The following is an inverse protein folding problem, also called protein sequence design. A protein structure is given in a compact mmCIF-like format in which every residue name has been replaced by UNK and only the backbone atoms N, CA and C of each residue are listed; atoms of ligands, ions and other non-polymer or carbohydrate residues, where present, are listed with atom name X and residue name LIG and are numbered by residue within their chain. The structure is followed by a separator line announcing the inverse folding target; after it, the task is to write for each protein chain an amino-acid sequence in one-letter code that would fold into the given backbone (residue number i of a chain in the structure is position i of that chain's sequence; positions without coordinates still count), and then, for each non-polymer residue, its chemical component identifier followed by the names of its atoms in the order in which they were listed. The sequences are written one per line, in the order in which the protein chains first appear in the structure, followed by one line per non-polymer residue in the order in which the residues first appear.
data_IF_591195891923
#
_entry.id   IF_591195891923
#
_cell.length_a   1.000
_cell.length_b   1.000
_cell.length_c   1.000
_cell.angle_alpha   90.00
_cell.angle_beta   90.00
_cell.angle_gamma   90.00
#
_symmetry.space_group_name_H-M   'P 1'
#
loop_
_entity.id
_entity.type
_entity.pdbx_description
1 polymer ?
#
# COMPACT_ATOMS: atom_id res chain seq x y z
N UNK A 1 -0.93 0.64 20.80
CA UNK A 1 -0.72 -0.46 19.99
C UNK A 1 1.08 -0.02 18.68
N UNK A 2 1.64 -1.20 18.72
CA UNK A 2 2.56 -0.92 18.30
C UNK A 2 2.53 -0.86 16.16
N UNK A 3 2.55 0.41 15.71
CA UNK A 3 1.97 0.79 14.50
C UNK A 3 3.60 0.62 13.59
N UNK A 4 4.66 0.34 13.86
CA UNK A 4 6.00 0.23 13.20
C UNK A 4 5.49 -1.64 12.81
N UNK A 5 6.01 -1.53 11.26
CA UNK A 5 5.34 -2.49 10.81
C UNK A 5 7.15 -3.00 9.76
N UNK A 6 7.62 -4.29 9.89
CA UNK A 6 8.11 -4.93 9.17
C UNK A 6 7.58 -5.29 7.91
N UNK A 7 7.37 -4.57 6.09
CA UNK A 7 6.70 -5.08 5.18
C UNK A 7 8.47 -5.69 4.29
N UNK A 8 7.88 -6.69 3.32
CA UNK A 8 8.39 -7.80 2.73
C UNK A 8 7.77 -7.67 1.22
N UNK A 9 8.75 -7.40 0.48
CA UNK A 9 8.25 -7.51 -0.75
C UNK A 9 9.01 -8.18 -1.86
N UNK A 10 8.47 -8.89 -2.52
CA UNK A 10 8.77 -9.91 -3.29
C UNK A 10 8.97 -9.74 -4.96
N UNK A 11 10.22 -9.58 -5.34
CA UNK A 11 10.41 -9.67 -6.77
C UNK A 11 11.03 -11.00 -7.55
N UNK A 12 10.22 -11.50 -8.09
CA UNK A 12 10.70 -13.19 -8.70
C UNK A 12 10.37 -13.17 -10.36
N UNK A 13 11.40 -13.47 -11.23
CA UNK A 13 10.53 -13.86 -12.64
C UNK A 13 9.69 -14.81 -13.01
N UNK A 14 9.07 -15.04 -13.91
CA UNK A 14 8.03 -15.84 -14.31
C UNK A 14 9.08 -17.14 -14.76
N UNK A 15 8.47 -18.56 -14.58
CA UNK A 15 8.99 -19.62 -14.91
C UNK A 15 8.53 -19.53 -16.86
N UNK A 16 10.03 -20.37 -17.35
CA UNK A 16 9.78 -20.06 -18.62
C UNK A 16 8.15 -20.94 -18.73
N UNK A 17 7.40 -21.11 -19.97
CA UNK A 17 6.74 -21.69 -20.92
C UNK A 17 6.84 -23.25 -20.78
N UNK A 18 7.66 -23.49 -21.18
CA UNK A 18 8.39 -24.96 -21.31
C UNK A 18 8.53 -25.91 -19.85
N UNK A 19 8.54 -25.20 -18.87
CA UNK A 19 8.78 -25.41 -18.00
C UNK A 19 7.48 -26.64 -17.48
N UNK A 20 8.32 -27.48 -16.64
CA UNK A 20 6.58 -28.57 -16.34
C UNK A 20 6.54 -28.87 -14.60
N UNK A 21 5.22 -28.40 -14.26
CA UNK A 21 4.53 -28.16 -13.21
C UNK A 21 4.94 -27.16 -12.38
N UNK A 22 4.28 -26.14 -13.23
CA UNK A 22 5.10 -24.41 -13.12
C UNK A 22 4.26 -24.09 -12.46
N UNK A 23 2.91 -24.50 -12.04
CA UNK A 23 2.35 -23.72 -10.34
C UNK A 23 2.98 -24.36 -9.16
N UNK A 24 3.27 -25.75 -9.17
CA UNK A 24 3.79 -26.58 -8.28
C UNK A 24 5.62 -25.68 -7.85
N UNK A 25 6.44 -25.52 -8.79
CA UNK A 25 6.87 -24.38 -8.75
C UNK A 25 7.31 -23.58 -8.25
N UNK A 26 6.15 -22.59 -8.52
CA UNK A 26 6.04 -21.38 -8.61
C UNK A 26 5.63 -21.10 -7.23
N UNK A 27 4.72 -22.07 -6.42
CA UNK A 27 4.24 -22.22 -5.27
C UNK A 27 5.26 -22.45 -4.40
N UNK A 28 6.59 -23.30 -4.55
CA UNK A 28 7.12 -23.87 -3.64
C UNK A 28 8.55 -22.35 -3.82
N UNK A 29 8.71 -21.62 -4.71
CA UNK A 29 9.18 -20.98 -4.46
C UNK A 29 8.46 -19.35 -3.40
N UNK A 30 7.45 -18.81 -3.75
CA UNK A 30 6.25 -18.53 -3.22
C UNK A 30 6.60 -18.95 -1.82
N UNK A 31 6.15 -20.32 -1.18
CA UNK A 31 6.41 -20.50 0.06
C UNK A 31 7.96 -20.52 0.67
N UNK A 32 9.34 -20.23 -0.26
CA UNK A 32 10.54 -20.25 0.33
C UNK A 32 10.77 -18.71 0.83
N UNK A 33 9.87 -17.68 0.15
CA UNK A 33 9.86 -16.03 0.25
C UNK A 33 9.22 -15.60 1.58
N UNK A 34 8.05 -16.27 1.71
CA UNK A 34 7.51 -16.75 2.73
C UNK A 34 8.23 -17.09 4.45
N UNK A 35 8.92 -17.76 3.95
CA UNK A 35 9.88 -18.30 4.83
C UNK A 35 10.99 -17.70 5.12
N UNK A 36 11.66 -16.46 3.65
CA UNK A 36 12.78 -15.82 3.93
C UNK A 36 12.07 -14.77 5.21
N UNK A 37 10.93 -13.98 4.53
CA UNK A 37 10.28 -13.25 5.68
C UNK A 37 9.86 -13.29 6.86
N UNK A 38 9.85 -14.68 7.33
CA UNK A 38 9.74 -15.54 8.62
C UNK A 38 10.95 -15.13 9.26
N UNK A 39 11.77 -15.00 9.00
CA UNK A 39 13.18 -15.27 8.93
C UNK A 39 13.47 -13.44 9.48
N UNK A 40 13.18 -12.97 8.29
CA UNK A 40 13.39 -11.54 8.41
C UNK A 40 12.48 -10.80 9.67
N UNK A 41 11.76 -11.68 10.57
CA UNK A 41 10.26 -10.95 11.15
C UNK A 41 9.60 -9.75 10.65
N UNK A 42 9.07 -10.40 9.16
CA UNK A 42 8.09 -9.12 8.46
C UNK A 42 6.95 -9.66 9.11
N UNK A 43 5.99 -8.43 9.04
CA UNK A 43 4.66 -8.36 9.24
C UNK A 43 3.34 -8.51 8.62
N UNK A 44 4.15 -8.27 7.09
CA UNK A 44 3.35 -8.68 6.05
C UNK A 44 4.08 -9.11 4.89
N UNK A 45 3.88 -10.07 4.16
CA UNK A 45 4.63 -10.10 3.01
C UNK A 45 4.21 -9.93 1.66
N UNK A 46 4.31 -9.26 0.35
CA UNK A 46 3.39 -8.63 -0.90
C UNK A 46 3.76 -9.73 -2.03
N UNK A 47 3.48 -10.10 -2.71
CA UNK A 47 3.93 -10.40 -4.39
C UNK A 47 3.53 -10.03 -5.62
N UNK A 48 3.91 -9.92 -6.87
CA UNK A 48 3.63 -9.23 -8.19
C UNK A 48 2.50 -9.92 -8.49
N UNK A 49 1.55 -8.69 -8.92
CA UNK A 49 0.28 -9.12 -9.93
C UNK A 49 0.86 -10.48 -10.59
N UNK A 50 -0.32 -10.81 -10.68
CA UNK A 50 -0.43 -12.78 -10.91
C UNK A 50 0.75 -13.11 -10.62
N UNK A 51 0.82 -13.29 -9.37
CA UNK A 51 1.98 -13.61 -8.80
C UNK A 51 2.07 -15.81 -9.10
N UNK A 52 0.91 -16.29 -9.26
CA UNK A 52 0.78 -17.60 -10.01
C UNK A 52 1.43 -17.55 -11.44
N UNK A 53 1.65 -16.77 -11.75
CA UNK A 53 1.86 -16.67 -13.30
C UNK A 53 3.11 -17.52 -13.76
N UNK A 54 2.23 -17.89 -15.04
CA UNK A 54 2.84 -19.38 -15.77
C UNK A 54 3.43 -18.47 -17.44
N UNK A 55 4.06 -17.97 -17.52
CA UNK A 55 4.89 -17.31 -18.63
C UNK A 55 4.17 -16.59 -20.27
N UNK A 56 4.61 -16.76 -21.38
CA UNK A 56 4.21 -15.32 -22.35
C UNK A 56 3.78 -15.76 -23.41
N UNK A 57 2.46 -16.94 -22.77
CA UNK A 57 1.08 -17.03 -24.31
C UNK A 57 -0.15 -17.13 -23.70
N UNK A 58 -0.28 -17.23 -22.15
CA UNK A 58 -1.82 -17.78 -21.09
C UNK A 58 -1.08 -17.48 -20.08
N UNK A 59 -1.13 -16.03 -19.80
CA UNK A 59 -0.72 -16.14 -18.24
C UNK A 59 -1.04 -16.19 -17.32
N UNK A 60 -2.86 -16.51 -17.51
CA UNK A 60 -3.24 -16.47 -16.52
C UNK A 60 -3.56 -18.02 -16.12
N UNK A 61 -3.45 -18.24 -14.42
CA UNK A 61 -4.00 -19.67 -14.21
C UNK A 61 -5.21 -19.18 -13.51
N UNK A 62 -6.66 -19.24 -13.41
CA UNK A 62 -7.58 -18.47 -12.67
C UNK A 62 -7.72 -19.64 -11.59
N UNK A 63 -8.24 -19.50 -10.13
CA UNK A 63 -8.19 -20.36 -9.33
C UNK A 63 -9.40 -19.64 -8.64
N UNK A 64 -10.66 -20.77 -7.84
CA UNK A 64 -11.12 -20.00 -7.15
C UNK A 64 -10.51 -19.43 -5.64
N UNK A 65 -11.25 -18.48 -4.55
CA UNK A 65 -10.45 -18.42 -3.18
C UNK A 65 -10.42 -19.64 -2.26
N UNK A 66 -10.65 -20.56 -2.78
CA UNK A 66 -10.44 -21.63 -2.42
C UNK A 66 -8.74 -22.57 -2.60
N UNK A 67 -8.35 -22.23 -3.79
CA UNK A 67 -7.40 -22.50 -4.93
C UNK A 67 -6.22 -22.96 -4.42
N UNK A 68 -4.98 -23.67 -4.54
CA UNK A 68 -4.26 -24.54 -4.47
C UNK A 68 -3.34 -22.63 -4.23
N UNK A 69 -3.56 -21.71 -4.64
CA UNK A 69 -2.28 -20.70 -4.10
C UNK A 69 -2.65 -20.11 -3.05
N UNK A 70 -4.14 -19.57 -3.04
CA UNK A 70 -4.65 -18.99 -1.70
C UNK A 70 -4.03 -20.47 -0.76
N UNK A 71 -4.52 -21.37 -0.83
CA UNK A 71 -4.51 -22.48 0.11
C UNK A 71 -3.01 -22.40 0.87
N UNK A 72 -2.20 -22.83 -0.09
CA UNK A 72 -0.49 -22.84 0.29
C UNK A 72 -0.42 -21.47 1.17
N UNK A 73 -0.72 -20.43 0.66
CA UNK A 73 -0.10 -18.97 1.31
C UNK A 73 -1.06 -18.61 2.77
N UNK A 74 -2.07 -19.10 2.68
CA UNK A 74 -2.72 -19.26 4.23
C UNK A 74 -2.29 -20.32 5.25
N UNK A 75 -1.73 -21.39 5.01
CA UNK A 75 -0.84 -22.22 5.35
C UNK A 75 0.56 -21.54 5.96
N UNK A 76 0.84 -20.52 4.93
CA UNK A 76 2.42 -20.45 5.51
C UNK A 76 1.98 -19.21 6.06
N UNK A 77 0.99 -18.05 6.14
CA UNK A 77 0.98 -17.01 6.83
C UNK A 77 0.08 -17.35 8.28
N UNK A 78 -0.34 -18.51 8.26
CA UNK A 78 -0.64 -19.48 9.72
C UNK A 78 0.41 -19.75 10.41
N UNK A 79 1.17 -20.35 9.79
CA UNK A 79 2.38 -20.98 10.56
C UNK A 79 3.97 -19.94 11.00
N UNK A 80 3.71 -18.44 9.87
CA UNK A 80 4.79 -17.93 10.67
C UNK A 80 4.09 -16.67 11.01
N UNK A 81 2.32 -16.73 11.24
CA UNK A 81 2.12 -15.64 12.19
C UNK A 81 2.15 -14.05 11.50
N UNK A 82 2.23 -14.07 9.90
CA UNK A 82 2.81 -13.08 9.03
C UNK A 82 1.13 -12.50 7.87
N UNK A 83 1.17 -11.76 7.72
CA UNK A 83 0.10 -11.06 6.53
C UNK A 83 0.69 -11.65 5.00
N UNK A 84 0.05 -11.67 4.03
CA UNK A 84 0.51 -12.12 2.92
C UNK A 84 -0.56 -11.74 1.97
N UNK A 85 0.27 -10.74 0.86
CA UNK A 85 -0.61 -10.25 -0.09
C UNK A 85 -0.50 -11.13 -1.35
N UNK A 86 -1.52 -11.86 -1.94
CA UNK A 86 -1.10 -12.75 -3.11
C UNK A 86 -2.04 -11.91 -3.96
N UNK A 87 -1.65 -11.16 -5.14
CA UNK A 87 -2.33 -11.08 -6.51
C UNK A 87 -2.61 -11.70 -7.41
N UNK A 88 -3.41 -12.91 -8.45
CA UNK A 88 -3.62 -13.86 -8.72
C UNK A 88 -5.38 -13.21 -9.90
N UNK A 89 -5.29 -14.28 -10.69
CA UNK A 89 -6.39 -14.83 -11.23
C UNK A 89 -6.93 -15.33 -10.52
N UNK A 90 -8.60 -14.56 -9.76
CA UNK A 90 -9.86 -15.21 -9.59
C UNK A 90 -10.84 -15.95 -10.23
N UNK A 91 -11.49 -16.99 -9.97
CA UNK A 91 -12.86 -17.53 -10.42
C UNK A 91 -13.77 -17.43 -9.55
N UNK A 92 -14.86 -16.26 -9.35
CA UNK A 92 -15.93 -16.58 -8.65
C UNK A 92 -17.25 -16.37 -8.85
N UNK A 93 -18.11 -17.03 -9.10
CA UNK A 93 -19.59 -17.57 -9.60
C UNK A 93 -19.20 -17.49 -11.00
N UNK A 94 -18.50 -18.14 -11.94
CA UNK A 94 -17.76 -18.60 -13.19
C UNK A 94 -17.44 -17.02 -13.97
N UNK A 95 -16.89 -15.77 -13.00
CA UNK A 95 -16.77 -14.40 -13.25
C UNK A 95 -15.20 -14.18 -13.36
N UNK A 96 -14.31 -13.91 -14.19
CA UNK A 96 -12.78 -13.77 -14.37
C UNK A 96 -12.98 -12.82 -13.60
N UNK A 97 -11.89 -12.54 -12.53
CA UNK A 97 -11.16 -11.33 -12.05
C UNK A 97 -9.24 -11.21 -11.54
N UNK A 98 -8.86 -10.27 -11.98
CA UNK A 98 -7.52 -9.59 -11.59
C UNK A 98 -7.52 -9.23 -9.97
N UNK A 99 -7.22 -10.36 -9.33
CA UNK A 99 -6.95 -9.97 -7.62
C UNK A 99 -6.52 -9.70 -6.84
N UNK A 100 -6.44 -9.06 -6.00
CA UNK A 100 -5.21 -8.76 -4.71
C UNK A 100 -6.37 -9.67 -3.26
N UNK A 101 -5.36 -10.76 -3.33
CA UNK A 101 -5.85 -10.95 -1.88
C UNK A 101 -5.32 -10.96 -0.25
N UNK A 102 -5.91 -10.60 0.60
CA UNK A 102 -4.94 -10.32 1.88
C UNK A 102 -5.33 -11.38 2.81
N UNK A 103 -4.27 -12.30 3.18
CA UNK A 103 -4.19 -13.34 3.80
C UNK A 103 -4.03 -12.94 5.31
N UNK A 104 -4.79 -13.34 6.30
CA UNK A 104 -4.33 -12.44 7.72
C UNK A 104 -3.49 -13.93 8.16
N UNK A 105 -3.00 -13.53 9.86
CA UNK A 105 -1.75 -14.35 10.52
C UNK A 105 -2.33 -15.20 10.91
N UNK A 106 -3.95 -15.90 10.97
CA UNK A 106 -4.43 -16.84 11.14
C UNK A 106 -4.86 -17.89 9.95
N UNK A 107 -4.20 -17.16 8.89
CA UNK A 107 -4.55 -17.69 7.92
C UNK A 107 -5.63 -17.92 6.78
N UNK A 108 -6.67 -16.80 7.48
CA UNK A 108 -8.01 -16.68 6.64
C UNK A 108 -7.97 -15.28 5.97
N UNK A 109 -8.67 -15.18 4.92
CA UNK A 109 -8.73 -14.20 3.83
C UNK A 109 -8.86 -13.01 4.74
N UNK A 110 -8.44 -11.80 5.18
CA UNK A 110 -9.03 -10.89 5.52
C UNK A 110 -10.13 -10.08 4.24
N UNK A 111 -9.39 -9.99 3.51
CA UNK A 111 -10.29 -9.13 2.32
C UNK A 111 -9.57 -9.92 0.85
N UNK A 112 -10.42 -9.54 -0.06
CA UNK A 112 -9.97 -9.03 -1.38
C UNK A 112 -10.77 -7.93 -2.38
N UNK A 113 -9.26 -7.75 -3.36
CA UNK A 113 -10.19 -6.75 -4.10
C UNK A 113 -9.78 -6.72 -5.52
N UNK A 114 -10.77 -6.17 -6.39
CA UNK A 114 -10.63 -6.52 -7.63
C UNK A 114 -9.83 -5.64 -8.56
N UNK A 115 -8.88 -5.79 -9.39
CA UNK A 115 -8.73 -4.46 -10.29
C UNK A 115 -10.05 -3.46 -10.49
N UNK A 116 -9.82 -2.27 -10.22
CA UNK A 116 -10.92 -1.77 -11.23
C UNK A 116 -10.43 -1.39 -12.28
N UNK A 117 -9.48 -1.13 -13.01
CA UNK A 117 -9.16 -0.79 -14.44
C UNK A 117 -8.13 -1.70 -14.88
N UNK A 118 -8.71 -3.17 -15.40
CA UNK A 118 -8.19 -3.89 -16.14
C UNK A 118 -8.00 -2.99 -17.52
N UNK A 119 -6.82 -3.74 -17.94
CA UNK A 119 -6.41 -3.26 -19.56
C UNK A 119 -7.25 -3.94 -20.72
N UNK A 120 -7.23 -3.42 -21.96
CA UNK A 120 -8.08 -3.85 -23.23
C UNK A 120 -7.59 -5.47 -23.17
N UNK A 121 -6.36 -6.38 -22.84
CA UNK A 121 -5.72 -7.26 -23.23
C UNK A 121 -6.24 -8.22 -21.80
N UNK A 122 -6.61 -7.36 -20.80
CA UNK A 122 -7.75 -8.44 -19.83
C UNK A 122 -8.94 -8.11 -20.12
N UNK A 123 -9.50 -7.54 -20.53
CA UNK A 123 -10.86 -7.49 -21.01
C UNK A 123 -11.54 -8.69 -21.80
N UNK A 124 -10.26 -8.48 -22.67
CA UNK A 124 -10.27 -9.34 -24.07
C UNK A 124 -10.58 -10.76 -23.99
N UNK A 125 -10.14 -11.10 -22.45
CA UNK A 125 -10.04 -12.93 -22.06
C UNK A 125 -11.15 -12.63 -20.54
N UNK A 126 -11.96 -11.78 -20.80
CA UNK A 126 -13.36 -11.60 -19.88
C UNK A 126 -13.07 -11.19 -18.66
N UNK A 127 -12.18 -10.71 -18.01
CA UNK A 127 -11.97 -10.08 -16.57
C UNK A 127 -12.67 -8.73 -16.66
N UNK A 128 -13.51 -9.45 -15.42
CA UNK A 128 -14.91 -8.26 -14.49
C UNK A 128 -13.80 -7.45 -13.91
N UNK A 129 -14.08 -6.01 -14.34
CA UNK A 129 -13.29 -5.27 -13.63
C UNK A 129 -14.31 -4.96 -11.96
N UNK A 130 -13.48 -4.62 -11.16
CA UNK A 130 -13.85 -4.57 -9.71
C UNK A 130 -14.62 -2.87 -9.39
N UNK A 131 -14.94 -2.44 -8.60
CA UNK A 131 -15.70 -1.32 -8.33
C UNK A 131 -15.47 -0.47 -7.28
N UNK A 132 -14.56 -1.05 -6.55
CA UNK A 132 -14.44 -0.81 -5.29
C UNK A 132 -12.85 -0.73 -4.82
N UNK A 133 -12.47 0.02 -3.29
CA UNK A 133 -11.03 -0.04 -3.23
C UNK A 133 -10.99 0.05 -1.37
N UNK A 134 -11.40 -1.08 -0.69
CA UNK A 134 -11.18 -1.02 0.35
C UNK A 134 -9.48 -0.77 1.07
N UNK A 135 -9.91 -0.46 2.70
CA UNK A 135 -8.76 -0.41 2.83
C UNK A 135 -9.05 -1.59 4.48
N UNK A 136 -8.04 -2.93 4.22
CA UNK A 136 -8.26 -3.85 5.50
C UNK A 136 -7.47 -3.25 6.61
N UNK A 137 -8.03 -3.44 7.20
CA UNK A 137 -7.92 -3.66 8.98
C UNK A 137 -6.45 -4.79 9.67
N UNK A 138 -5.14 -4.06 9.89
CA UNK A 138 -3.79 -4.82 10.00
C UNK A 138 -4.37 -4.74 12.25
N UNK A 139 -3.42 -5.67 12.75
CA UNK A 139 -2.49 -5.23 13.78
C UNK A 139 -1.32 -3.94 13.94
N UNK A 140 -0.69 -3.37 12.77
CA UNK A 140 -0.17 -2.59 12.79
C UNK A 140 -0.57 -1.26 12.04
N UNK A 141 -1.76 -0.96 11.06
CA UNK A 141 -2.73 -0.08 10.22
C UNK A 141 -3.63 -0.49 9.55
N UNK A 142 -4.08 0.74 8.33
CA UNK A 142 -4.86 0.28 7.66
C UNK A 142 -4.03 -0.18 6.08
N UNK A 143 -4.00 -1.18 5.44
CA UNK A 143 -3.56 -1.34 4.48
C UNK A 143 -4.46 -1.90 3.29
N UNK A 144 -3.79 -0.51 1.98
CA UNK A 144 -5.18 -0.70 0.74
C UNK A 144 -4.76 -1.66 -0.26
N UNK A 145 -5.33 -2.13 -1.02
CA UNK A 145 -4.52 -3.45 -2.05
C UNK A 145 -4.64 -1.98 -3.79
N UNK A 146 -3.67 -1.86 -4.67
CA UNK A 146 -4.31 -1.85 -5.71
C UNK A 146 -3.51 -2.41 -7.01
N UNK A 147 -3.67 -2.88 -8.40
CA UNK A 147 -3.20 -3.89 -9.05
C UNK A 147 -3.08 -2.71 -10.59
N UNK A 148 -1.22 -2.41 -10.61
CA UNK A 148 -0.72 -2.24 -11.82
C UNK A 148 -1.33 -1.15 -12.52
N UNK A 149 -2.16 -1.07 -13.69
CA UNK A 149 -2.64 -0.07 -14.12
C UNK A 149 -3.70 0.93 -13.52
N UNK A 150 -4.52 0.47 -12.32
CA UNK A 150 -5.09 1.70 -11.58
C UNK A 150 -4.51 2.64 -11.25
N UNK A 151 -3.29 2.67 -11.19
CA UNK A 151 -2.18 3.97 -10.39
C UNK A 151 -2.49 5.08 -11.83
N UNK A 152 -3.09 4.83 -12.83
CA UNK A 152 -2.98 6.00 -13.49
C UNK A 152 -4.32 6.46 -13.82
N UNK A 153 -5.31 6.06 -12.36
CA UNK A 153 -6.79 6.52 -12.03
C UNK A 153 -7.12 7.13 -11.31
N UNK A 154 -6.70 8.18 -11.24
CA UNK A 154 -6.69 9.07 -9.74
C UNK A 154 -8.03 9.21 -8.63
N UNK A 155 -9.36 8.08 -9.20
CA UNK A 155 -10.58 7.15 -8.56
C UNK A 155 -10.35 6.69 -7.49
N UNK A 156 -9.05 5.72 -8.09
CA UNK A 156 -9.00 4.87 -7.49
C UNK A 156 -7.97 4.94 -6.01
N UNK A 157 -6.65 5.68 -5.89
CA UNK A 157 -6.05 6.45 -5.38
C UNK A 157 -7.18 7.55 -3.99
N UNK A 158 -7.79 7.98 -4.61
CA UNK A 158 -8.83 8.69 -3.79
C UNK A 158 -9.52 7.69 -2.86
N UNK A 159 -9.84 6.80 -3.31
CA UNK A 159 -10.88 5.93 -2.99
C UNK A 159 -10.19 5.07 -1.51
N UNK A 160 -9.34 4.49 -1.72
CA UNK A 160 -8.02 4.07 -0.63
C UNK A 160 -7.98 5.20 0.35
N UNK A 161 -7.21 6.83 -0.25
CA UNK A 161 -7.57 7.79 0.42
C UNK A 161 -8.71 7.87 1.59
N UNK A 162 -9.80 7.63 1.24
CA UNK A 162 -11.07 7.80 2.18
C UNK A 162 -11.51 6.55 2.80
N UNK A 163 -10.84 5.40 2.44
CA UNK A 163 -10.98 4.10 3.07
C UNK A 163 -10.14 4.16 3.96
N UNK A 164 -9.35 5.12 4.06
CA UNK A 164 -8.22 5.26 5.68
C UNK A 164 -6.47 4.79 5.08
N UNK A 165 -6.43 3.98 3.86
CA UNK A 165 -5.34 3.91 3.66
C UNK A 165 -4.03 4.07 4.31
N UNK A 166 -3.13 3.31 5.26
CA UNK A 166 -2.12 4.14 5.53
C UNK A 166 -0.58 3.32 4.71
N UNK A 167 -0.64 2.15 4.26
CA UNK A 167 0.36 1.66 3.46
C UNK A 167 -0.93 1.28 2.14
N UNK A 168 -0.29 1.33 1.03
CA UNK A 168 -0.98 0.41 -0.20
C UNK A 168 0.08 -0.41 -0.60
N UNK A 169 -0.56 -1.39 -0.52
CA UNK A 169 0.64 -2.81 -1.28
C UNK A 169 0.09 -2.55 -3.20
N UNK A 170 0.95 -2.03 -4.18
CA UNK A 170 0.92 -1.83 -5.52
C UNK A 170 1.44 -2.92 -6.24
N UNK A 171 0.83 -3.97 -5.97
CA UNK A 171 1.35 -5.26 -7.40
C UNK A 171 1.07 -4.98 -8.47
N UNK A 172 2.20 -5.34 -9.47
CA UNK A 172 2.27 -4.75 -10.90
C UNK A 172 2.88 -5.82 -11.59
N UNK A 173 2.71 -5.86 -13.25
CA UNK A 173 3.66 -6.14 -13.82
C UNK A 173 4.56 -4.60 -14.55
N UNK A 174 5.00 -3.99 -14.18
CA UNK A 174 5.41 -2.59 -14.25
C UNK A 174 5.99 -1.81 -13.16
N UNK A 175 7.07 -1.20 -13.31
CA UNK A 175 7.66 -0.41 -12.22
C UNK A 175 7.08 0.47 -11.23
N UNK A 176 6.09 1.64 -12.27
CA UNK A 176 5.15 2.23 -11.59
C UNK A 176 6.01 4.22 -11.46
N UNK A 177 7.39 3.75 -11.04
CA UNK A 177 8.38 4.91 -10.71
C UNK A 177 7.47 5.96 -10.42
N UNK A 178 7.09 7.40 -10.98
CA UNK A 178 7.11 8.56 -10.52
C UNK A 178 5.55 8.22 -10.34
N UNK A 179 4.90 7.62 -10.76
CA UNK A 179 3.33 6.81 -10.52
C UNK A 179 3.06 6.97 -8.81
N UNK A 180 4.11 6.13 -8.39
CA UNK A 180 4.34 5.97 -6.94
C UNK A 180 4.62 7.05 -6.34
N UNK A 181 5.58 8.19 -6.25
CA UNK A 181 5.93 8.94 -6.11
C UNK A 181 4.33 10.04 -5.98
N UNK A 182 4.00 10.54 -6.84
CA UNK A 182 2.63 11.13 -7.36
C UNK A 182 1.84 10.78 -6.15
N UNK A 183 1.34 9.31 -6.37
CA UNK A 183 0.19 8.82 -5.22
C UNK A 183 0.35 8.85 -3.82
N UNK A 184 1.79 8.62 -3.08
CA UNK A 184 2.24 8.96 -2.17
C UNK A 184 1.81 10.31 -1.36
N UNK A 185 2.34 11.69 -2.33
CA UNK A 185 2.27 12.77 -2.09
C UNK A 185 1.04 12.93 -1.93
N UNK A 186 0.15 12.72 -2.71
CA UNK A 186 -1.68 13.26 -2.78
C UNK A 186 -2.48 12.67 -1.84
N UNK A 187 -2.29 11.20 -1.55
CA UNK A 187 -2.83 10.48 -1.03
C UNK A 187 -2.25 10.59 0.50
N UNK A 188 -1.09 10.79 0.83
CA UNK A 188 -0.24 10.49 2.10
C UNK A 188 -0.58 8.82 2.50
N UNK A 189 -0.34 8.16 1.98
CA UNK A 189 0.20 6.97 2.32
C UNK A 189 1.17 6.21 1.82
N UNK A 190 1.64 5.19 2.73
CA UNK A 190 2.97 4.11 2.36
C UNK A 190 2.87 3.38 1.26
N UNK A 191 3.72 3.53 -0.21
CA UNK A 191 4.02 2.60 -1.03
C UNK A 191 4.36 1.48 -0.85
N UNK A 192 4.36 0.46 -1.10
CA UNK A 192 5.02 -1.17 -1.23
C UNK A 192 4.78 -1.33 -2.42
N UNK A 193 5.82 -0.92 -3.63
CA UNK A 193 5.50 -1.89 -5.22
C UNK A 193 6.25 -3.19 -5.04
N UNK A 194 5.47 -3.99 -6.00
CA UNK A 194 6.29 -4.87 -6.01
C UNK A 194 5.98 -5.42 -7.85
N UNK A 195 7.25 -5.88 -8.49
CA UNK A 195 7.18 -5.82 -10.07
C UNK A 195 8.25 -7.18 -9.81
N UNK A 196 8.49 -7.92 -10.69
CA UNK A 196 8.97 -9.13 -11.02
C UNK A 196 10.57 -9.12 -11.41
N UNK A 197 10.85 -7.57 -11.64
CA UNK A 197 11.87 -7.35 -12.02
C UNK A 197 12.64 -6.19 -10.74
N UNK A 198 11.44 -5.53 -10.23
CA UNK A 198 11.97 -4.54 -8.72
C UNK A 198 10.75 -4.43 -7.61
N UNK A 199 11.17 -4.31 -6.45
CA UNK A 199 10.68 -3.82 -5.45
C UNK A 199 10.96 -2.41 -5.13
N UNK A 200 9.64 -1.87 -4.64
CA UNK A 200 10.13 0.01 -4.22
C UNK A 200 9.26 0.05 -3.07
N UNK A 201 9.91 1.03 -2.75
CA UNK A 201 9.19 1.65 -1.50
C UNK A 201 9.24 2.91 -1.58
N UNK A 202 8.03 3.58 -1.24
CA UNK A 202 7.88 5.25 -1.11
C UNK A 202 7.36 5.53 0.41
N UNK A 203 7.34 6.60 0.83
CA UNK A 203 6.89 7.28 1.99
C UNK A 203 6.02 7.94 1.63
N UNK A 204 5.30 8.62 2.61
CA UNK A 204 4.56 8.85 2.61
C UNK A 204 4.41 10.32 2.27
N UNK A 205 5.42 11.30 2.18
CA UNK A 205 6.10 12.13 1.41
C UNK A 205 6.49 12.59 -0.28
N UNK A 206 5.99 11.01 -0.43
CA UNK A 206 6.66 10.58 -2.15
C UNK A 206 8.00 10.39 -2.32
N UNK A 207 8.37 9.90 -1.40
CA UNK A 207 10.47 10.21 -0.97
C UNK A 207 10.47 8.33 -1.64
N UNK A 208 11.54 8.07 -2.84
CA UNK A 208 11.61 6.85 -2.36
C UNK A 208 12.49 6.50 -1.40
N UNK A 209 12.32 5.61 -0.78
CA UNK A 209 13.23 4.81 0.91
C UNK A 209 14.13 3.53 0.30
N UNK A 210 13.47 2.95 -1.07
CA UNK A 210 14.40 1.31 -1.26
C UNK A 210 13.74 1.23 -2.87
N UNK A 211 14.90 0.58 -3.29
CA UNK A 211 14.57 0.30 -4.86
C UNK A 211 15.47 -0.98 -4.91
N UNK A 212 15.21 -2.07 -4.95
CA UNK A 212 16.26 -3.19 -5.56
C UNK A 212 15.81 -4.06 -6.52
N UNK A 213 16.70 -3.59 -7.88
CA UNK A 213 16.74 -4.06 -9.09
C UNK A 213 17.05 -5.19 -9.37
N UNK A 214 16.03 -6.41 -9.87
CA UNK A 214 16.82 -7.67 -9.74
C UNK A 214 17.89 -8.10 -11.27
N UNK A 215 18.61 -7.26 -11.81
CA UNK A 215 19.39 -7.92 -12.83
C UNK A 215 20.58 -8.06 -12.16
N UNK A 216 21.41 -7.04 -11.42
CA UNK A 216 22.57 -8.19 -10.72
C UNK A 216 22.45 -9.12 -9.54
N UNK A 217 21.46 -8.59 -8.59
CA UNK A 217 20.93 -9.84 -7.42
C UNK A 217 20.56 -11.07 -7.58
N UNK A 218 19.78 -10.85 -9.26
CA UNK A 218 19.57 -12.93 -9.62
C UNK A 218 20.85 -13.17 -9.78
N UNK A 219 21.52 -12.57 -10.40
CA UNK A 219 22.87 -13.28 -11.36
C UNK A 219 23.65 -13.53 -9.50
N UNK A 220 23.40 -12.92 -9.13
CA UNK A 220 24.52 -13.16 -7.75
C UNK A 220 23.94 -14.18 -6.51
N UNK A 221 22.94 -14.46 -6.34
CA UNK A 221 22.21 -15.50 -5.57
C UNK A 221 21.49 -14.17 -4.80
N UNK A 222 20.92 -13.52 -4.65
CA UNK A 222 20.53 -12.42 -3.88
C UNK A 222 18.98 -12.46 -3.78
N UNK A 223 18.56 -13.01 -2.30
CA UNK A 223 17.06 -13.11 -2.03
C UNK A 223 16.12 -12.22 -2.84
N UNK A 224 15.40 -13.11 -3.25
CA UNK A 224 13.84 -12.52 -3.93
C UNK A 224 13.37 -11.22 -3.16
N UNK A 225 13.81 -11.04 -2.09
CA UNK A 225 12.82 -10.62 -1.04
C UNK A 225 13.60 -9.05 -0.64
N UNK A 226 12.96 -8.20 -0.92
CA UNK A 226 13.39 -6.63 0.11
C UNK A 226 12.50 -6.15 1.05
N UNK A 227 13.13 -5.84 1.64
CA UNK A 227 12.36 -5.50 3.47
C UNK A 227 12.60 -4.39 4.19
N UNK A 228 11.58 -3.59 4.63
CA UNK A 228 11.83 -2.34 4.69
C UNK A 228 11.29 -2.17 6.31
N UNK A 229 11.40 -1.06 7.35
CA UNK A 229 10.71 -0.88 8.70
C UNK A 229 9.73 0.00 8.27
N UNK A 230 8.30 0.13 8.36
CA UNK A 230 7.74 0.97 8.37
C UNK A 230 7.27 2.00 9.80
N UNK A 231 7.18 3.24 9.98
CA UNK A 231 6.46 3.86 11.11
C UNK A 231 4.97 3.88 10.58
N UNK A 232 3.77 3.35 10.81
CA UNK A 232 2.32 3.74 10.18
C UNK A 232 1.90 4.66 11.19
N UNK A 233 2.64 4.99 12.17
CA UNK A 233 1.94 6.46 13.09
C UNK A 233 2.07 7.45 12.45
N UNK A 234 3.12 7.32 11.32
CA UNK A 234 3.58 9.04 10.44
C UNK A 234 1.94 9.11 10.22
N UNK A 235 1.86 10.40 10.29
CA UNK A 235 1.14 11.41 9.15
C UNK A 235 1.82 12.57 7.99
N UNK A 236 1.58 12.83 7.27
CA UNK A 236 1.76 14.12 5.99
C UNK A 236 0.44 15.16 6.55
N UNK A 237 0.93 16.19 6.96
CA UNK A 237 0.76 17.62 7.27
C UNK A 237 0.42 18.15 6.02
N UNK A 238 0.04 19.66 6.24
CA UNK A 238 0.53 20.83 5.84
C UNK A 238 0.99 21.84 6.44
N UNK A 239 2.01 22.85 6.05
CA UNK A 239 2.48 24.02 7.05
C UNK A 239 1.34 24.81 7.71
N UNK A 240 0.21 24.99 6.52
CA UNK A 240 -0.78 26.38 7.12
C UNK A 240 -1.26 25.52 8.11
N UNK A 241 -2.04 26.57 8.91
CA UNK A 241 -2.36 26.32 10.15
C UNK A 241 -2.04 25.16 11.42
N UNK A 242 -0.72 24.88 10.81
CA UNK A 242 -0.54 23.25 11.56
C UNK A 242 0.62 24.85 12.82
N UNK A 243 1.70 25.50 12.59
CA UNK A 243 2.60 25.85 13.04
C UNK A 243 2.15 26.11 14.26
N UNK A 244 0.98 27.20 14.80
CA UNK A 244 0.96 27.46 15.99
C UNK A 244 0.50 26.04 16.67
N UNK A 245 -0.59 25.41 16.53
CA UNK A 245 -0.79 23.98 16.78
C UNK A 245 0.21 23.28 17.57
N UNK A 246 1.50 23.02 17.11
CA UNK A 246 2.59 22.38 16.85
C UNK A 246 3.45 23.22 18.37
N UNK A 247 3.41 24.62 17.91
CA UNK A 247 3.70 25.03 19.37
C UNK A 247 3.12 24.97 20.54
N UNK A 248 2.02 24.72 20.30
CA UNK A 248 1.12 24.61 21.71
C UNK A 248 1.28 22.64 22.03
N UNK A 249 1.37 21.95 21.18
CA UNK A 249 2.07 20.92 21.68
C UNK A 249 2.93 20.63 22.07
N UNK A 250 4.39 21.19 21.47
CA UNK A 250 5.53 21.02 22.20
C UNK A 250 5.92 21.90 23.21
N UNK A 251 5.28 22.47 23.94
CA UNK A 251 4.65 24.08 25.06
C UNK A 251 4.22 23.10 26.00
N UNK A 252 3.32 21.86 25.93
CA UNK A 252 2.75 21.20 27.02
C UNK A 252 3.45 19.45 27.20
N UNK A 253 4.30 19.01 26.36
CA UNK A 253 4.63 17.68 26.66
C UNK A 253 6.36 17.88 26.01
N UNK A 254 6.75 19.20 25.83
CA UNK A 254 8.50 19.30 25.55
C UNK A 254 8.82 19.13 24.18
N UNK A 255 10.23 19.67 23.97
CA UNK A 255 10.73 20.18 22.17
C UNK A 255 10.89 18.63 21.85
N UNK A 256 11.07 17.39 22.29
CA UNK A 256 11.03 15.85 21.47
C UNK A 256 10.10 15.40 21.26
N UNK A 257 8.72 15.95 21.92
CA UNK A 257 7.19 15.38 22.12
C UNK A 257 6.85 14.77 20.57
N UNK A 258 7.29 15.20 19.62
CA UNK A 258 7.23 14.72 18.28
C UNK A 258 8.22 14.77 17.42
N UNK A 259 8.28 13.55 16.43
CA UNK A 259 8.94 13.63 15.37
C UNK A 259 8.38 14.77 13.95
N UNK A 260 8.80 15.83 13.65
CA UNK A 260 8.51 16.64 12.51
C UNK A 260 9.66 16.60 11.57
N UNK A 261 9.49 16.10 10.30
CA UNK A 261 10.33 16.95 9.34
C UNK A 261 9.62 17.68 8.29
N UNK A 262 10.13 18.90 8.18
CA UNK A 262 9.77 19.97 7.52
C UNK A 262 10.17 20.39 6.12
N UNK A 263 9.14 19.72 5.13
CA UNK A 263 9.25 19.93 3.85
C UNK A 263 8.95 21.49 2.88
N UNK A 264 9.79 22.15 3.05
CA UNK A 264 9.47 23.51 3.04
C UNK A 264 9.11 23.95 1.42
N UNK A 265 9.57 22.93 0.96
CA UNK A 265 9.20 23.09 -0.94
C UNK A 265 8.20 22.83 -1.12
N UNK A 266 7.89 21.81 -0.73
CA UNK A 266 6.09 21.14 -0.76
C UNK A 266 5.06 21.67 -0.03
N UNK A 267 5.28 22.44 0.97
CA UNK A 267 4.61 22.46 2.00
C UNK A 267 4.29 21.81 3.24
N UNK A 268 4.99 20.55 3.00
CA UNK A 268 4.36 19.34 3.98
C UNK A 268 5.67 19.14 5.31
N UNK A 269 4.82 18.71 6.48
CA UNK A 269 5.20 17.99 7.58
C UNK A 269 5.07 16.80 7.68
N UNK A 270 5.96 16.01 7.72
CA UNK A 270 6.05 14.25 8.10
C UNK A 270 6.16 14.77 9.63
N UNK A 271 5.04 13.61 10.39
CA UNK A 271 4.74 14.18 11.56
C UNK A 271 4.88 12.93 11.98
N UNK A 272 5.22 12.55 13.30
CA UNK A 272 4.60 11.56 14.15
C UNK A 272 4.96 11.70 15.72
N UNK A 273 4.14 10.54 16.62
CA UNK A 273 4.49 11.21 18.15
C UNK A 273 5.72 10.35 18.65
N UNK A 274 6.66 11.09 19.75
CA UNK A 274 7.49 10.45 20.26
C UNK A 274 7.11 10.47 21.47
N UNK A 275 6.00 10.35 22.16
CA UNK A 275 5.65 10.19 23.27
C UNK A 275 5.38 9.04 23.69
N UNK A 276 5.92 7.86 24.95
CA UNK A 276 5.67 6.30 24.90
C UNK A 276 3.88 6.23 25.23
N UNK A 277 3.19 5.75 24.14
CA UNK A 277 2.03 5.42 24.57
C UNK A 277 0.73 6.25 24.31
N UNK A 278 1.39 7.35 23.71
CA UNK A 278 0.30 8.75 23.22
C UNK A 278 0.36 8.31 21.30
N UNK A 279 -0.57 7.71 20.42
CA UNK A 279 -0.10 7.87 18.98
C UNK A 279 -0.41 9.58 18.44
N UNK A 280 0.36 9.52 16.90
CA UNK A 280 0.38 10.67 16.47
C UNK A 280 -1.14 11.32 16.06
N UNK A 281 -2.40 10.10 16.00
CA UNK A 281 -3.63 10.49 16.17
C UNK A 281 -4.25 11.08 16.83
N UNK A 282 -3.72 10.64 18.57
CA UNK A 282 -3.95 11.66 19.71
C UNK A 282 -3.66 12.89 19.88
N UNK A 283 -2.33 12.96 19.35
CA UNK A 283 -2.32 14.19 19.42
C UNK A 283 -2.65 15.26 18.66
N UNK A 284 -3.04 14.46 17.31
CA UNK A 284 -3.58 15.64 16.12
C UNK A 284 -5.44 15.63 16.68
N UNK A 285 -5.60 14.99 17.26
CA UNK A 285 -7.33 15.11 17.98
C UNK A 285 -6.87 16.49 19.39
N UNK A 286 -5.99 16.03 19.81
CA UNK A 286 -6.08 17.16 21.08
C UNK A 286 -5.57 18.23 20.72
N UNK A 287 -5.06 18.36 19.70
CA UNK A 287 -4.45 20.02 19.35
C UNK A 287 -5.00 20.18 18.08
N UNK A 288 -5.96 19.69 17.81
CA UNK A 288 -6.38 20.04 16.54
C UNK A 288 -5.57 20.31 15.20
N UNK A 289 -4.88 19.39 15.21
CA UNK A 289 -3.23 19.48 13.95
C UNK A 289 -4.15 19.06 13.05
N UNK A 290 -4.36 19.72 11.62
CA UNK A 290 -5.13 19.43 10.45
C UNK A 290 -3.90 18.37 9.99
N UNK A 291 -4.23 17.31 9.50
CA UNK A 291 -4.06 16.34 8.29
C UNK A 291 -4.03 16.70 7.01
N UNK A 292 -2.67 16.53 6.20
CA UNK A 292 -3.00 17.28 4.61
C UNK A 292 -4.03 16.65 3.92
N UNK A 293 -4.68 15.20 4.06
CA UNK A 293 -6.25 15.09 3.77
C UNK A 293 -7.27 16.23 4.19
N UNK A 294 -6.98 16.07 5.55
CA UNK A 294 -8.41 17.14 6.42
C UNK A 294 -8.27 18.11 5.69
N UNK A 295 -6.56 18.88 5.52
CA UNK A 295 -7.03 20.03 5.10
C UNK A 295 -7.49 20.46 3.39
N UNK A 296 -6.85 19.83 2.44
CA UNK A 296 -7.77 19.60 1.33
C UNK A 296 -9.17 19.50 1.22
N UNK A 297 -9.59 18.52 1.98
CA UNK A 297 -10.83 18.50 2.34
C UNK A 297 -11.84 19.52 2.43
N UNK A 298 -11.14 20.01 3.39
CA UNK A 298 -11.99 21.26 4.13
C UNK A 298 -11.66 22.55 3.12
N UNK A 299 -10.69 22.77 2.28
CA UNK A 299 -10.49 23.40 1.18
C UNK A 299 -11.54 23.28 0.31
N UNK A 300 -12.19 22.27 -0.22
CA UNK A 300 -12.71 21.67 -0.72
C UNK A 300 -13.84 21.95 -0.58
N UNK A 301 -14.30 22.03 0.53
CA UNK A 301 -16.00 21.93 1.20
C UNK A 301 -16.05 23.52 1.37
N UNK A 302 -14.83 24.71 1.59
CA UNK A 302 -14.54 25.66 1.87
C UNK A 302 -15.04 26.54 0.31
N UNK A 303 -14.55 26.05 -1.13
CA UNK A 303 -14.81 26.17 -2.36
C UNK A 303 -16.09 26.09 -2.25
N UNK A 304 -16.51 25.32 -1.93
CA UNK A 304 -18.12 25.29 -2.40
C UNK A 304 -19.16 25.92 -1.73
N UNK A 305 -18.96 26.24 -0.63
CA UNK A 305 -19.62 27.36 0.42
C UNK A 305 -19.36 28.25 -0.45
N UNK A 306 -18.05 28.48 -1.06
CA UNK A 306 -18.13 29.89 -1.54
C UNK A 306 -18.93 30.18 -2.70
N UNK A 307 -18.87 29.06 -3.49
CA UNK A 307 -19.47 29.29 -5.09
C UNK A 307 -20.81 29.51 -5.04
N UNK A 308 -21.33 29.00 -3.04
CA UNK A 308 -22.68 28.76 -3.08
C UNK A 308 -23.01 30.10 -2.47
N UNK A 309 -21.94 31.22 -2.03
CA UNK A 309 -22.27 32.34 -1.52
C UNK A 309 -22.42 32.22 -0.16
N UNK A 310 -22.35 31.21 0.83
CA UNK A 310 -22.30 30.63 2.18
C UNK A 310 -21.13 31.09 2.64
N UNK A 311 -20.14 31.04 2.09
CA UNK A 311 -18.31 30.94 2.90
C UNK A 311 -18.48 32.29 3.86
N UNK A 312 -18.30 32.39 4.90
CA UNK A 312 -17.98 33.80 6.05
C UNK A 312 -16.88 34.14 5.63
N UNK A 313 -16.93 35.40 4.59
CA UNK A 313 -16.59 36.68 4.22
C UNK A 313 -16.33 37.65 5.63
N UNK A 314 -14.97 37.36 6.39
CA UNK A 314 -14.80 38.23 7.48
C UNK A 314 -14.21 39.79 7.10
N UNK A 315 -14.52 40.48 7.27
CA UNK A 315 -14.79 42.16 7.04
C UNK A 315 -14.19 42.38 5.88
N UNK A 316 -14.35 42.73 5.12
CA UNK A 316 -14.75 44.03 3.78
C UNK A 316 -14.05 44.95 4.56
N UNK A 317 -12.82 45.24 4.95
CA UNK A 317 -12.07 46.52 5.33
C UNK A 317 -10.55 46.54 4.39
N UNK A 318 -10.96 46.37 3.17
CA UNK A 318 -9.83 46.66 1.99
C UNK A 318 -10.35 47.46 0.82
#
# INVERSE_FOLDING_TARGET
MNRKAKISLVSFGPLKSSEKDRLKKTLAKMEDCVDQSAQLKSDLIAFPEICNYLGDINPWQFEPLDGPTVTAMSRKAKQHNLYVVCPLGTIENGNKYNSSVLIGRNGEIVGVYHKNFPTHAELDIGIIPGIEAPAFQTDFGRVGLSICFDINYWEVGSELCKNGSELVIWSSMWPGERMLTKWAIEFGFYIGSTYARQSTFVDIAGREMLTSNRNISDATGKSPVSSLDLDLNRRLLHHDNNIERLQELYKKYGATAAYCEWLPQECLIVFGSQIPGISSDELIEEFKIETMRSYLARVRKDRQLALNHQYPVVGSDF
#
